data_IF_821588890075
#
_entry.id   IF_821588890075
#
_cell.length_a   1.000
_cell.length_b   1.000
_cell.length_c   1.000
_cell.angle_alpha   90.00
_cell.angle_beta   90.00
_cell.angle_gamma   90.00
#
_symmetry.space_group_name_H-M   'P 1'
#
loop_
_entity.id
_entity.type
_entity.pdbx_description
1 polymer ?
#
# COMPACT_ATOMS: atom_id res chain seq x y z
N UNK A 1 9.96 22.40 -1.68
CA UNK A 1 9.05 23.92 -1.65
C UNK A 1 7.86 23.74 -1.08
N UNK A 2 7.84 24.31 -0.14
CA UNK A 2 6.62 24.32 0.67
C UNK A 2 5.52 25.41 -0.26
N UNK A 3 3.79 24.75 -0.50
CA UNK A 3 3.17 25.09 -1.99
C UNK A 3 1.97 25.37 -0.70
N UNK A 4 0.96 25.88 -0.82
CA UNK A 4 0.03 26.16 0.17
C UNK A 4 -1.22 26.83 -0.83
N UNK A 5 -2.30 25.89 -0.85
CA UNK A 5 -3.35 26.49 -1.71
C UNK A 5 -4.71 26.47 -0.46
N UNK A 6 -5.07 27.66 -0.75
CA UNK A 6 -6.56 28.15 0.45
C UNK A 6 -7.77 28.18 -0.53
N UNK A 7 -8.31 27.61 0.11
CA UNK A 7 -10.51 28.15 -0.75
C UNK A 7 -11.13 28.46 0.15
N UNK A 8 -11.51 29.30 -0.46
CA UNK A 8 -13.08 29.85 0.37
C UNK A 8 -14.05 30.65 0.04
N UNK A 9 -14.99 30.89 -0.09
CA UNK A 9 -15.97 31.27 -1.15
C UNK A 9 -15.53 33.22 -0.84
N UNK A 10 -15.23 33.19 0.05
CA UNK A 10 -14.40 34.62 0.29
C UNK A 10 -12.93 35.20 -1.14
N UNK A 11 -13.66 36.63 -1.02
CA UNK A 11 -12.28 37.37 -1.46
C UNK A 11 -10.80 37.27 -0.75
N UNK A 12 -10.08 36.94 -1.34
CA UNK A 12 -8.75 36.74 -0.96
C UNK A 12 -8.11 38.11 -0.06
N UNK A 13 -7.56 37.66 0.98
CA UNK A 13 -6.85 38.91 1.57
C UNK A 13 -5.93 39.73 1.23
N UNK A 14 -5.60 39.62 -0.21
CA UNK A 14 -4.30 40.18 -0.98
C UNK A 14 -3.17 39.71 -1.14
N UNK A 15 -2.68 40.06 -2.19
CA UNK A 15 -1.12 39.53 -2.72
C UNK A 15 -0.20 39.56 -1.54
N UNK A 16 -0.09 41.07 -1.17
CA UNK A 16 1.08 41.44 0.01
C UNK A 16 0.92 40.48 1.39
N UNK A 17 -0.71 40.83 1.81
CA UNK A 17 -0.92 39.61 3.02
C UNK A 17 -0.26 37.76 2.64
N UNK A 18 -0.88 37.48 1.72
CA UNK A 18 0.00 36.00 1.18
C UNK A 18 1.33 35.70 0.94
N UNK A 19 1.88 37.06 0.58
CA UNK A 19 3.18 36.92 0.49
C UNK A 19 3.85 37.21 2.03
N UNK A 20 3.34 37.78 2.84
CA UNK A 20 3.97 37.85 4.42
C UNK A 20 3.81 36.73 5.43
N UNK A 21 2.39 35.99 4.58
CA UNK A 21 2.23 34.42 5.30
C UNK A 21 3.27 33.70 4.56
N UNK A 22 4.28 33.44 3.06
CA UNK A 22 5.10 32.94 2.55
C UNK A 22 6.11 33.15 3.36
N UNK A 23 6.51 34.59 3.70
CA UNK A 23 7.78 34.83 4.52
C UNK A 23 8.14 34.48 5.39
N UNK A 24 7.05 34.08 6.75
CA UNK A 24 6.64 33.25 7.90
C UNK A 24 7.51 31.62 7.57
N UNK A 25 6.82 31.53 6.56
CA UNK A 25 6.62 29.88 6.59
C UNK A 25 8.19 29.72 6.16
N UNK A 26 9.00 30.28 4.98
CA UNK A 26 10.39 30.55 4.84
C UNK A 26 10.96 30.44 6.17
N UNK A 27 10.93 31.38 7.09
CA UNK A 27 11.77 31.68 8.06
C UNK A 27 11.72 30.35 8.67
N UNK A 28 10.27 29.87 9.64
CA UNK A 28 10.10 28.98 10.45
C UNK A 28 11.09 27.65 9.75
N UNK A 29 10.64 27.52 8.30
CA UNK A 29 11.45 26.37 7.64
C UNK A 29 13.14 26.42 7.45
N UNK A 30 13.59 27.17 7.62
CA UNK A 30 15.20 27.59 7.14
C UNK A 30 15.43 27.49 5.54
N UNK A 31 14.54 28.04 4.77
CA UNK A 31 14.35 28.33 3.25
C UNK A 31 15.14 29.45 2.88
N UNK A 32 15.52 29.58 2.07
CA UNK A 32 15.49 31.13 1.40
C UNK A 32 13.79 32.06 1.29
N UNK A 33 14.34 32.78 0.91
CA UNK A 33 12.91 34.41 0.56
C UNK A 33 12.55 33.41 -0.87
N UNK A 34 11.20 33.95 -0.96
CA UNK A 34 10.48 33.81 -1.60
C UNK A 34 10.07 32.23 -2.30
N UNK A 35 11.40 30.79 -1.54
CA UNK A 35 10.93 29.48 -1.52
C UNK A 35 9.37 28.95 -0.71
N UNK A 36 8.54 29.28 -1.27
CA UNK A 36 7.10 29.08 -0.44
C UNK A 36 6.00 29.72 -1.57
N UNK A 37 5.23 29.43 -1.95
CA UNK A 37 3.99 29.57 -2.71
C UNK A 37 2.69 29.24 -2.27
N UNK A 38 1.85 30.25 -2.14
CA UNK A 38 0.80 30.78 -1.28
C UNK A 38 -0.54 30.99 -2.55
N UNK A 39 -1.33 29.95 -2.47
CA UNK A 39 -2.32 30.55 -3.66
C UNK A 39 -3.80 30.74 -2.97
N UNK A 40 -4.81 31.83 -2.95
CA UNK A 40 -5.79 31.57 -2.93
C UNK A 40 -6.97 31.36 -3.94
N UNK A 41 -7.55 30.46 -3.79
CA UNK A 41 -8.79 30.02 -4.41
C UNK A 41 -10.26 30.73 -4.14
N UNK A 42 -10.42 31.25 -4.89
CA UNK A 42 -12.49 31.93 -4.58
C UNK A 42 -13.34 30.81 -5.23
N UNK A 43 -13.97 30.37 -4.24
CA UNK A 43 -14.86 28.82 -4.61
C UNK A 43 -16.16 29.81 -4.78
N UNK A 44 -16.40 29.12 -5.70
CA UNK A 44 -18.28 29.26 -6.26
C UNK A 44 -18.95 29.09 -5.18
N UNK A 45 -19.76 29.51 -4.15
CA UNK A 45 -20.73 28.81 -2.88
C UNK A 45 -21.64 28.16 -3.24
N UNK A 46 -22.26 27.75 -4.45
CA UNK A 46 -23.11 26.44 -5.34
C UNK A 46 -22.03 25.10 -5.28
N UNK A 47 -20.68 25.28 -5.14
CA UNK A 47 -20.03 24.05 -5.72
C UNK A 47 -19.49 23.49 -4.98
N UNK A 48 -19.51 24.33 -3.53
CA UNK A 48 -19.04 23.38 -2.36
C UNK A 48 -19.99 23.37 -0.87
N UNK A 49 -20.15 22.43 -0.85
CA UNK A 49 -20.94 22.42 0.80
C UNK A 49 -20.08 22.46 1.55
N UNK A 50 -20.73 23.64 2.29
CA UNK A 50 -19.59 23.62 4.10
C UNK A 50 -20.45 24.47 4.88
N UNK A 51 -21.58 24.33 5.82
CA UNK A 51 -22.27 25.01 6.52
C UNK A 51 -21.81 26.30 7.06
N UNK A 52 -20.31 26.29 7.44
CA UNK A 52 -19.82 27.36 8.18
C UNK A 52 -19.93 28.44 7.00
N UNK A 53 -19.56 29.03 5.90
CA UNK A 53 -19.75 28.92 4.39
C UNK A 53 -21.09 30.11 4.29
N UNK A 54 -21.98 28.78 4.07
CA UNK A 54 -23.52 30.05 4.36
C UNK A 54 -23.86 30.52 5.08
N UNK A 55 -22.97 30.26 6.85
CA UNK A 55 -23.35 31.00 7.95
C UNK A 55 -22.28 32.50 7.87
N UNK A 56 -21.60 32.48 6.28
CA UNK A 56 -20.67 33.89 6.39
C UNK A 56 -19.39 33.64 6.57
N UNK A 57 -18.54 32.11 7.20
CA UNK A 57 -17.20 32.71 7.36
C UNK A 57 -16.64 32.48 5.98
N UNK A 58 -15.36 32.73 6.16
CA UNK A 58 -14.29 32.88 5.47
C UNK A 58 -13.09 32.12 5.64
N UNK A 59 -13.74 31.28 6.63
CA UNK A 59 -12.65 30.28 6.81
C UNK A 59 -12.30 29.48 5.79
N UNK A 60 -10.95 28.99 5.12
CA UNK A 60 -10.43 28.48 3.86
C UNK A 60 -10.55 26.69 4.51
N UNK A 61 -10.35 26.00 3.42
CA UNK A 61 -9.58 24.72 3.63
C UNK A 61 -8.39 25.01 3.17
N UNK A 62 -7.83 24.60 3.49
CA UNK A 62 -6.15 24.92 2.96
C UNK A 62 -5.45 23.40 2.95
N UNK A 63 -4.95 23.17 1.65
CA UNK A 63 -4.26 21.89 1.22
C UNK A 63 -2.57 22.60 1.07
N UNK A 64 -1.57 21.75 2.08
CA UNK A 64 0.08 22.14 2.09
C UNK A 64 0.66 20.80 2.00
N UNK A 65 1.38 21.27 0.86
CA UNK A 65 2.60 20.45 0.36
C UNK A 65 3.92 20.75 0.71
N UNK A 66 4.89 19.88 1.49
CA UNK A 66 6.00 20.11 1.61
C UNK A 66 6.61 19.16 1.68
N UNK A 67 7.89 19.00 1.70
CA UNK A 67 8.74 17.95 1.61
C UNK A 67 8.67 16.79 2.85
N UNK A 68 8.95 15.76 2.45
CA UNK A 68 9.00 14.47 2.85
C UNK A 68 9.47 14.23 4.34
N UNK A 69 10.91 14.99 4.09
CA UNK A 69 12.19 15.12 4.91
C UNK A 69 11.36 15.91 6.00
N UNK A 70 10.54 16.90 6.15
CA UNK A 70 10.70 17.31 7.46
C UNK A 70 9.95 16.53 8.47
N UNK A 71 10.72 17.24 9.82
CA UNK A 71 9.97 15.89 11.24
C UNK A 71 8.29 15.98 11.24
N UNK A 72 7.89 15.24 12.15
CA UNK A 72 6.30 15.58 12.63
C UNK A 72 6.23 16.85 13.51
N UNK A 73 7.45 17.24 14.03
CA UNK A 73 8.15 18.64 14.92
C UNK A 73 7.31 19.91 13.89
N UNK A 74 8.28 19.74 12.64
CA UNK A 74 8.72 20.72 11.45
C UNK A 74 7.41 20.90 11.13
N UNK A 75 6.61 19.56 10.51
CA UNK A 75 4.97 20.06 10.24
C UNK A 75 3.98 20.60 11.03
N UNK A 76 4.10 19.98 12.40
CA UNK A 76 2.71 20.46 13.30
C UNK A 76 3.28 22.37 13.77
N UNK A 77 4.28 22.73 13.80
CA UNK A 77 4.52 24.08 13.68
C UNK A 77 4.32 25.10 12.33
N UNK A 78 4.60 24.58 10.79
CA UNK A 78 4.32 25.05 10.03
C UNK A 78 2.63 25.08 10.19
N UNK A 79 1.81 24.37 10.10
CA UNK A 79 -0.03 23.81 10.54
C UNK A 79 0.00 24.98 11.71
N UNK A 80 0.57 25.48 12.84
CA UNK A 80 0.11 26.19 13.91
C UNK A 80 0.43 27.11 13.09
N UNK A 81 1.54 27.38 12.47
CA UNK A 81 1.85 28.83 12.15
C UNK A 81 0.63 29.00 11.09
N UNK A 82 0.46 28.69 10.08
CA UNK A 82 -0.53 28.89 9.22
C UNK A 82 -2.15 29.08 9.59
N UNK A 83 -2.49 28.10 10.94
CA UNK A 83 -3.63 28.47 11.27
C UNK A 83 -3.67 29.75 12.07
N UNK A 84 -2.62 29.83 13.00
CA UNK A 84 -2.70 31.42 13.67
C UNK A 84 -3.10 32.04 12.91
N UNK A 85 -2.08 32.61 11.91
CA UNK A 85 -2.32 33.42 10.86
C UNK A 85 -3.80 33.81 9.80
N UNK A 86 -3.88 32.60 9.36
CA UNK A 86 -5.28 32.64 9.14
C UNK A 86 -6.68 33.47 9.71
N UNK A 87 -6.34 32.53 10.96
CA UNK A 87 -7.20 33.04 12.07
C UNK A 87 -7.37 35.03 12.09
N UNK A 88 -5.44 35.14 12.43
CA UNK A 88 -5.57 36.65 12.70
C UNK A 88 -6.25 37.54 11.69
N UNK A 89 -5.96 36.89 9.93
CA UNK A 89 -6.28 38.17 9.18
C UNK A 89 -7.15 38.07 8.34
N UNK A 90 -8.14 36.87 8.79
CA UNK A 90 -9.50 36.71 8.47
C UNK A 90 -10.84 36.87 9.26
N UNK A 91 -10.06 37.15 10.71
CA UNK A 91 -11.30 37.34 11.93
C UNK A 91 -12.15 35.48 11.94
N UNK A 92 -11.40 35.04 11.57
CA UNK A 92 -12.20 33.33 11.58
C UNK A 92 -11.95 32.90 13.01
N UNK A 93 -12.40 31.95 13.51
CA UNK A 93 -12.57 31.15 14.50
C UNK A 93 -11.20 30.09 14.30
N UNK A 94 -10.03 29.46 15.32
CA UNK A 94 -9.19 28.34 14.79
C UNK A 94 -9.71 26.92 14.52
N UNK A 95 -10.82 26.60 15.33
CA UNK A 95 -11.68 25.98 14.72
C UNK A 95 -12.19 25.41 13.27
N UNK A 96 -12.16 26.55 12.78
CA UNK A 96 -13.11 26.69 11.21
C UNK A 96 -11.72 26.62 10.12
N UNK A 97 -10.70 27.02 10.45
CA UNK A 97 -9.43 26.54 9.50
C UNK A 97 -9.30 24.83 9.53
N UNK A 98 -9.27 24.70 8.53
CA UNK A 98 -9.28 23.09 8.21
C UNK A 98 -8.12 22.99 7.25
N UNK A 99 -6.59 22.54 7.76
CA UNK A 99 -5.43 22.39 6.70
C UNK A 99 -5.21 21.12 6.97
N UNK A 100 -4.76 20.39 5.52
CA UNK A 100 -4.53 18.80 5.35
C UNK A 100 -2.73 19.22 4.61
N UNK A 101 -2.17 17.98 5.26
CA UNK A 101 -0.52 18.05 5.03
C UNK A 101 -0.32 16.99 3.74
N UNK A 102 0.03 17.32 2.62
CA UNK A 102 0.85 16.15 1.33
C UNK A 102 2.41 16.70 1.72
N UNK A 103 3.37 15.08 2.09
CA UNK A 103 4.54 15.01 1.84
C UNK A 103 4.89 14.94 0.66
N UNK A 104 5.78 15.58 -0.07
CA UNK A 104 6.54 14.84 -1.44
C UNK A 104 7.88 14.98 -1.05
N UNK A 105 8.24 13.55 -2.16
CA UNK A 105 9.53 13.00 -2.15
C UNK A 105 10.34 13.76 -3.39
N UNK A 106 11.65 14.01 -3.03
CA UNK A 106 12.39 13.76 -4.54
C UNK A 106 12.01 13.28 -5.90
N UNK A 107 11.42 13.62 -7.04
CA UNK A 107 10.75 13.50 -8.55
C UNK A 107 9.42 12.90 -8.36
N UNK A 108 8.80 13.67 -7.72
CA UNK A 108 7.31 13.27 -7.76
C UNK A 108 7.13 14.91 -8.62
N UNK A 109 5.47 14.77 -9.13
CA UNK A 109 5.36 16.13 -9.89
C UNK A 109 3.76 15.93 -9.37
N UNK A 110 3.59 17.24 -9.48
CA UNK A 110 2.11 18.10 -8.75
C UNK A 110 1.40 17.90 -10.39
N UNK A 111 0.05 17.03 -10.15
CA UNK A 111 -0.50 17.00 -11.14
C UNK A 111 -2.20 17.45 -11.01
N UNK A 112 -2.53 18.63 -11.32
CA UNK A 112 -3.86 18.76 -11.04
C UNK A 112 -4.43 18.33 -9.12
N UNK A 113 -3.79 19.48 -8.14
CA UNK A 113 -3.46 19.12 -6.69
C UNK A 113 -3.10 18.15 -6.07
N UNK A 114 -3.09 16.90 -7.09
CA UNK A 114 -2.51 15.64 -6.11
C UNK A 114 -0.63 15.57 -6.81
N UNK A 115 0.20 14.59 -5.72
CA UNK A 115 1.48 14.83 -6.36
C UNK A 115 1.60 12.87 -6.85
N UNK A 116 1.83 13.09 -8.05
CA UNK A 116 1.59 11.85 -8.48
C UNK A 116 3.44 11.45 -8.64
N UNK A 117 3.46 10.07 -8.25
CA UNK A 117 4.94 9.49 -9.19
C UNK A 117 5.54 9.73 -10.25
N UNK A 118 6.38 10.40 -10.92
CA UNK A 118 6.33 10.02 -12.21
C UNK A 118 6.26 9.03 -12.53
N UNK A 119 5.24 8.58 -13.43
CA UNK A 119 4.91 6.73 -13.48
C UNK A 119 3.20 6.50 -13.13
N UNK A 120 2.60 6.89 -13.73
CA UNK A 120 1.32 6.35 -13.88
C UNK A 120 0.70 5.27 -12.68
N UNK A 121 -0.21 5.02 -11.95
CA UNK A 121 -0.29 4.25 -11.05
C UNK A 121 -1.04 3.48 -12.01
N UNK A 122 -0.96 2.33 -12.07
CA UNK A 122 -1.44 0.85 -12.67
C UNK A 122 -3.20 0.88 -11.83
N UNK A 123 -4.21 0.56 -12.81
CA UNK A 123 -5.75 0.87 -12.61
C UNK A 123 -6.10 0.69 -10.93
N UNK A 124 -6.87 1.13 -10.44
CA UNK A 124 -7.69 1.09 -8.91
C UNK A 124 -6.67 -0.22 -8.05
N UNK A 125 -5.51 0.10 -7.88
CA UNK A 125 -5.02 -0.39 -7.04
C UNK A 125 -5.52 -0.89 -5.61
N UNK A 126 -5.65 -1.84 -5.29
CA UNK A 126 -6.17 -2.40 -4.45
C UNK A 126 -5.32 -2.20 -2.98
N UNK A 127 -4.68 -1.59 -2.19
CA UNK A 127 -4.21 -0.73 -1.35
C UNK A 127 -3.80 -1.62 -0.13
N UNK A 128 -4.93 -2.13 0.72
CA UNK A 128 -5.59 -2.59 1.66
C UNK A 128 -5.49 -3.71 1.91
N UNK A 129 -4.55 -4.51 1.20
CA UNK A 129 -4.11 -6.13 1.77
C UNK A 129 -3.42 -6.15 2.86
N UNK A 130 -4.06 -6.71 3.80
CA UNK A 130 -3.41 -6.61 5.16
C UNK A 130 -3.38 -8.45 5.87
N UNK A 131 -2.41 -8.44 5.86
CA UNK A 131 -1.82 -9.98 6.16
C UNK A 131 -3.04 -10.57 7.67
N UNK A 132 -3.38 -12.01 7.45
CA UNK A 132 -3.99 -12.54 8.83
C UNK A 132 -3.51 -13.49 9.53
N UNK A 133 -2.18 -13.72 9.23
CA UNK A 133 -1.59 -14.69 10.10
C UNK A 133 0.21 -14.49 9.27
N UNK A 134 1.16 -15.42 10.09
CA UNK A 134 2.49 -15.35 9.77
C UNK A 134 2.81 -16.45 9.46
N UNK A 135 3.79 -17.40 8.60
CA UNK A 135 3.76 -18.58 8.26
C UNK A 135 4.97 -18.77 9.51
N UNK A 136 5.58 -19.75 10.16
CA UNK A 136 6.16 -20.08 10.97
C UNK A 136 6.84 -21.81 10.74
N UNK A 137 8.10 -21.37 10.25
CA UNK A 137 9.23 -23.05 9.54
C UNK A 137 10.03 -23.07 10.06
N UNK A 138 10.77 -24.05 10.08
CA UNK A 138 12.46 -24.20 10.11
C UNK A 138 12.71 -23.96 8.98
N UNK A 139 12.29 -24.11 7.64
CA UNK A 139 12.70 -23.33 6.57
C UNK A 139 13.13 -22.13 6.39
N UNK A 140 14.12 -21.39 6.27
CA UNK A 140 14.23 -19.55 6.01
C UNK A 140 14.93 -19.40 4.90
N UNK A 141 15.86 -20.15 4.21
CA UNK A 141 16.19 -20.50 3.18
C UNK A 141 15.06 -20.24 1.69
N UNK A 142 15.62 -19.30 0.74
CA UNK A 142 14.77 -19.04 -0.36
C UNK A 142 15.43 -20.24 -1.49
N UNK A 143 15.40 -21.55 -0.94
CA UNK A 143 15.19 -22.10 -2.44
C UNK A 143 14.25 -22.45 -2.94
N UNK A 144 14.48 -23.58 -4.24
CA UNK A 144 13.43 -23.62 -5.07
C UNK A 144 12.66 -24.97 -4.79
N UNK A 145 13.06 -26.08 -4.57
CA UNK A 145 12.83 -27.25 -4.47
C UNK A 145 12.38 -28.03 -2.75
N UNK A 146 12.52 -29.05 -2.82
CA UNK A 146 12.14 -29.88 -1.65
C UNK A 146 10.92 -29.95 -0.91
N UNK A 147 9.62 -29.04 -0.90
CA UNK A 147 8.59 -28.29 -0.35
C UNK A 147 7.30 -29.05 0.05
N UNK A 148 7.67 -30.46 -0.78
CA UNK A 148 6.27 -31.52 0.17
C UNK A 148 6.52 -31.92 2.01
N UNK A 149 7.85 -32.22 1.86
CA UNK A 149 8.29 -32.32 3.83
C UNK A 149 8.05 -31.40 4.62
N UNK A 150 8.20 -30.19 3.95
CA UNK A 150 8.83 -29.13 4.70
C UNK A 150 7.01 -29.01 5.24
N UNK A 151 7.01 -29.06 6.99
CA UNK A 151 5.93 -28.28 8.27
C UNK A 151 6.17 -27.56 8.58
N UNK A 152 4.96 -26.53 8.21
CA UNK A 152 4.72 -25.22 8.49
C UNK A 152 3.57 -24.94 9.74
N UNK A 153 3.15 -23.96 10.18
CA UNK A 153 2.36 -23.70 10.88
C UNK A 153 1.77 -22.17 10.81
N UNK A 154 1.15 -22.25 10.43
CA UNK A 154 0.57 -20.47 9.69
C UNK A 154 -0.65 -20.62 11.35
N UNK A 155 0.12 -19.29 11.73
CA UNK A 155 -0.33 -18.34 12.78
C UNK A 155 -1.25 -17.21 12.66
N UNK A 156 -2.58 -17.50 12.81
CA UNK A 156 -3.45 -16.50 12.86
C UNK A 156 -3.17 -15.17 13.38
N UNK A 157 -3.33 -13.95 13.31
CA UNK A 157 -3.39 -12.93 14.01
C UNK A 157 -4.75 -12.60 15.16
N UNK A 158 -3.91 -12.89 16.62
CA UNK A 158 -4.90 -13.32 17.53
C UNK A 158 -5.52 -11.95 17.84
N UNK A 159 -5.34 -10.68 17.71
CA UNK A 159 -5.65 -9.36 18.45
C UNK A 159 -7.20 -9.34 16.99
N UNK A 160 -6.90 -10.23 15.88
CA UNK A 160 -8.37 -9.89 15.58
C UNK A 160 -9.08 -11.49 14.74
N UNK A 161 -8.93 -12.83 14.90
CA UNK A 161 -9.28 -13.56 15.07
C UNK A 161 -9.72 -14.32 16.06
N UNK A 162 -10.66 -15.28 16.34
CA UNK A 162 -11.13 -15.94 17.52
C UNK A 162 -10.96 -17.61 16.86
N UNK A 163 -10.23 -18.56 17.57
CA UNK A 163 -10.68 -19.98 16.79
C UNK A 163 -11.87 -20.13 16.03
N UNK A 164 -13.30 -19.76 16.29
CA UNK A 164 -14.29 -19.80 15.50
C UNK A 164 -14.11 -19.36 13.90
N UNK A 165 -12.98 -18.45 13.43
CA UNK A 165 -12.86 -18.52 12.03
C UNK A 165 -12.14 -19.79 11.39
N UNK A 166 -11.41 -20.72 12.27
CA UNK A 166 -11.14 -21.38 11.83
C UNK A 166 -12.33 -22.94 12.15
N UNK A 167 -13.25 -23.08 12.45
CA UNK A 167 -14.21 -23.90 13.14
C UNK A 167 -14.48 -24.94 11.44
N UNK A 168 -14.20 -25.77 11.80
CA UNK A 168 -14.48 -27.16 10.41
C UNK A 168 -13.21 -26.63 9.63
N UNK A 169 -12.72 -26.07 9.35
CA UNK A 169 -11.50 -26.55 8.49
C UNK A 169 -10.83 -27.96 8.67
N UNK A 170 -10.66 -28.36 10.11
CA UNK A 170 -10.51 -29.84 10.23
C UNK A 170 -11.34 -30.73 9.29
N UNK A 171 -12.18 -30.38 9.21
CA UNK A 171 -12.65 -31.42 8.59
C UNK A 171 -12.34 -31.77 7.00
N UNK A 172 -11.45 -30.70 6.68
CA UNK A 172 -10.79 -30.58 5.06
C UNK A 172 -9.00 -31.65 5.24
N UNK A 173 -9.27 -32.30 4.11
CA UNK A 173 -7.85 -32.51 3.87
C UNK A 173 -6.54 -31.90 3.51
N UNK A 174 -7.24 -30.54 2.86
CA UNK A 174 -5.80 -29.76 2.21
C UNK A 174 -7.05 -27.88 2.17
N UNK A 175 -5.99 -27.23 2.14
CA UNK A 175 -6.18 -26.54 1.96
C UNK A 175 -5.33 -24.80 1.02
N UNK A 176 -5.89 -24.13 0.16
CA UNK A 176 -5.16 -22.99 -0.54
C UNK A 176 -4.74 -22.03 0.26
N UNK A 177 -3.77 -21.90 0.08
CA UNK A 177 -2.85 -20.53 0.98
C UNK A 177 -2.25 -19.80 0.27
N UNK A 178 -3.30 -17.96 0.66
CA UNK A 178 -2.63 -17.36 -0.14
C UNK A 178 -1.60 -16.41 0.63
N UNK A 179 -0.28 -16.00 0.06
CA UNK A 179 0.59 -15.36 0.74
C UNK A 179 1.08 -14.52 0.33
N UNK A 180 2.18 -13.38 0.58
CA UNK A 180 2.88 -12.59 -0.50
C UNK A 180 4.48 -12.82 -0.06
N UNK A 181 5.54 -12.94 -1.38
CA UNK A 181 6.66 -13.35 -1.34
C UNK A 181 7.64 -11.97 -0.45
N UNK A 182 7.36 -11.40 0.38
CA UNK A 182 7.28 -10.49 1.25
C UNK A 182 8.98 -10.19 0.88
N UNK A 183 10.36 -11.19 0.67
CA UNK A 183 11.08 -10.85 0.37
C UNK A 183 11.75 -10.48 -0.94
N UNK A 184 10.85 -10.40 -1.71
CA UNK A 184 11.20 -10.20 -3.35
C UNK A 184 11.23 -8.63 -3.27
N UNK A 185 11.96 -7.83 -3.51
CA UNK A 185 12.55 -6.49 -3.77
C UNK A 185 11.44 -6.28 -4.92
N UNK A 186 10.95 -4.90 -4.82
CA UNK A 186 10.45 -4.19 -6.25
C UNK A 186 11.08 -4.31 -7.57
N UNK A 187 12.38 -3.89 -7.03
CA UNK A 187 13.63 -3.80 -8.24
C UNK A 187 13.81 -5.46 -9.40
N UNK A 188 13.15 -6.41 -8.67
CA UNK A 188 13.57 -7.55 -9.04
C UNK A 188 12.18 -8.29 -9.82
N UNK A 189 10.75 -7.03 -9.61
CA UNK A 189 9.84 -8.01 -10.26
C UNK A 189 10.18 -7.89 -11.84
N UNK A 190 9.05 -9.25 -12.33
CA UNK A 190 9.15 -8.92 -14.13
C UNK A 190 7.88 -8.91 -14.40
N UNK A 191 8.03 -8.28 -15.65
CA UNK A 191 6.63 -7.93 -16.96
C UNK A 191 5.98 -8.45 -17.61
N UNK A 192 7.78 -9.33 -17.97
CA UNK A 192 7.61 -9.46 -19.34
C UNK A 192 8.09 -11.53 -19.50
N UNK A 193 8.69 -11.65 -20.58
CA UNK A 193 9.02 -13.26 -20.50
C UNK A 193 9.90 -13.83 -20.29
N UNK A 194 10.77 -14.12 -19.22
CA UNK A 194 12.30 -14.93 -18.88
C UNK A 194 11.77 -16.78 -19.08
N UNK A 195 13.12 -17.16 -19.15
CA UNK A 195 13.22 -18.56 -19.17
C UNK A 195 12.84 -19.26 -17.52
N UNK A 196 11.99 -19.74 -17.04
CA UNK A 196 12.24 -20.75 -15.91
C UNK A 196 13.16 -21.14 -14.85
N UNK A 197 13.05 -20.34 -14.21
CA UNK A 197 14.71 -20.14 -13.23
C UNK A 197 15.59 -20.19 -13.74
N UNK A 198 15.71 -18.74 -15.00
CA UNK A 198 16.88 -18.79 -15.57
C UNK A 198 17.40 -20.00 -16.25
N UNK A 199 16.64 -21.10 -16.33
CA UNK A 199 17.51 -22.24 -17.72
C UNK A 199 17.45 -21.79 -19.02
N UNK A 200 18.75 -21.56 -19.45
CA UNK A 200 17.90 -21.94 -20.90
C UNK A 200 17.74 -22.64 -22.07
N UNK A 201 17.74 -23.43 -21.49
CA UNK A 201 17.31 -24.92 -22.14
C UNK A 201 15.44 -25.09 -22.25
N UNK A 202 14.84 -23.92 -21.27
CA UNK A 202 13.63 -24.01 -21.44
C UNK A 202 13.04 -22.67 -22.35
N UNK A 203 11.93 -23.00 -22.96
CA UNK A 203 12.04 -21.64 -23.74
C UNK A 203 10.98 -20.35 -22.78
N UNK A 204 11.44 -19.66 -23.25
CA UNK A 204 11.28 -17.88 -22.75
C UNK A 204 9.64 -17.73 -22.74
N UNK A 205 9.34 -17.81 -21.05
CA UNK A 205 8.03 -17.91 -21.08
C UNK A 205 7.43 -16.78 -20.54
N UNK A 206 6.44 -16.49 -20.68
CA UNK A 206 5.59 -14.92 -20.34
C UNK A 206 5.72 -14.90 -18.57
N UNK A 207 5.71 -13.85 -17.91
CA UNK A 207 5.97 -14.28 -15.73
C UNK A 207 4.04 -14.50 -15.70
N UNK A 208 2.95 -14.12 -16.56
CA UNK A 208 1.83 -15.07 -16.40
C UNK A 208 1.86 -16.57 -16.89
N UNK A 209 2.30 -17.06 -17.44
CA UNK A 209 2.44 -18.57 -18.14
C UNK A 209 3.72 -19.15 -17.39
N UNK A 210 4.30 -18.66 -16.16
CA UNK A 210 4.38 -19.61 -15.55
C UNK A 210 4.32 -19.21 -13.91
N UNK A 211 5.00 -19.47 -13.12
CA UNK A 211 4.98 -19.46 -11.41
C UNK A 211 6.16 -18.74 -10.44
N UNK A 212 6.96 -18.81 -11.69
CA UNK A 212 8.17 -17.57 -10.50
C UNK A 212 7.90 -16.69 -9.50
N UNK A 213 8.36 -16.37 -8.38
CA UNK A 213 8.20 -15.50 -7.60
C UNK A 213 8.16 -14.00 -7.88
N UNK A 214 8.75 -13.38 -8.94
CA UNK A 214 9.50 -12.13 -9.59
C UNK A 214 7.89 -11.42 -9.91
N UNK A 215 6.69 -11.75 -10.03
CA UNK A 215 5.68 -11.19 -10.93
C UNK A 215 5.13 -9.48 -9.72
N UNK A 216 4.18 -9.23 -10.79
CA UNK A 216 3.88 -7.35 -10.04
C UNK A 216 3.52 -7.41 -8.66
N UNK A 217 2.42 -8.26 -8.72
CA UNK A 217 1.60 -8.57 -7.30
C UNK A 217 2.82 -9.43 -6.13
N UNK A 218 3.52 -10.20 -6.63
CA UNK A 218 3.93 -11.14 -5.56
C UNK A 218 3.53 -12.24 -5.17
N UNK A 219 2.28 -12.76 -5.28
CA UNK A 219 1.59 -13.82 -4.90
C UNK A 219 1.90 -14.96 -5.02
N UNK A 220 1.66 -15.59 -3.84
CA UNK A 220 2.44 -17.34 -3.80
C UNK A 220 0.61 -18.04 -3.69
N UNK A 221 0.71 -18.70 -4.12
CA UNK A 221 -0.48 -19.96 -4.10
C UNK A 221 -0.05 -21.23 -3.79
N UNK A 222 -0.29 -21.67 -2.62
CA UNK A 222 -0.20 -22.72 -2.30
C UNK A 222 -1.40 -24.00 -2.18
N UNK A 223 -1.67 -25.14 -2.39
CA UNK A 223 -2.02 -26.52 -1.98
C UNK A 223 -1.29 -27.18 -1.12
N UNK A 224 -1.02 -26.81 0.30
CA UNK A 224 -1.11 -27.79 1.37
C UNK A 224 -2.07 -28.56 1.75
N UNK A 225 -1.35 -29.89 2.60
CA UNK A 225 -2.08 -31.18 2.92
C UNK A 225 -2.22 -30.34 4.71
N UNK A 226 -3.34 -30.11 5.33
CA UNK A 226 -3.79 -29.97 6.53
C UNK A 226 -3.28 -31.05 7.28
N UNK A 227 -2.59 -30.93 8.39
CA UNK A 227 -2.09 -32.04 9.62
C UNK A 227 -2.90 -31.33 10.54
N UNK A 228 -3.46 -30.75 11.25
CA UNK A 228 -3.84 -30.29 12.48
C UNK A 228 -4.77 -28.87 12.71
N UNK A 229 -5.72 -28.84 13.48
CA UNK A 229 -6.22 -27.18 13.47
C UNK A 229 -6.10 -26.89 15.05
N UNK A 230 -5.18 -26.40 15.79
CA UNK A 230 -4.64 -25.93 17.15
C UNK A 230 -5.61 -24.43 17.56
N UNK A 231 -6.79 -24.53 17.95
CA UNK A 231 -6.36 -22.97 18.54
C UNK A 231 -6.36 -21.88 17.01
N UNK A 232 -5.85 -21.27 16.53
CA UNK A 232 -5.59 -20.14 15.36
C UNK A 232 -4.25 -20.74 14.68
N UNK A 233 -3.20 -21.73 15.19
CA UNK A 233 -2.83 -22.23 14.58
C UNK A 233 -2.92 -23.59 13.57
N UNK A 234 -2.56 -23.62 12.08
CA UNK A 234 -3.05 -24.03 11.11
C UNK A 234 -1.66 -25.30 10.47
N UNK A 235 -1.33 -26.14 10.99
CA UNK A 235 -0.09 -27.06 10.96
C UNK A 235 -0.38 -27.55 9.65
N UNK A 236 -0.11 -27.19 8.58
CA UNK A 236 0.45 -28.05 7.52
C UNK A 236 1.29 -28.65 6.79
N UNK A 237 1.79 -29.41 5.75
CA UNK A 237 2.79 -29.94 5.04
C UNK A 237 2.97 -29.50 3.74
N UNK A 238 3.90 -29.28 2.91
CA UNK A 238 3.62 -28.53 1.32
C UNK A 238 3.63 -27.42 1.17
N UNK A 239 3.46 -26.44 1.78
CA UNK A 239 3.74 -24.96 1.85
C UNK A 239 4.77 -24.41 1.45
N UNK A 240 5.08 -23.92 0.48
CA UNK A 240 6.22 -23.17 -0.10
C UNK A 240 6.66 -21.97 -0.07
N UNK A 241 6.22 -21.55 1.31
CA UNK A 241 6.99 -20.16 1.94
C UNK A 241 7.87 -20.34 3.09
N UNK A 242 8.51 -19.37 2.96
CA UNK A 242 9.36 -19.52 4.15
C UNK A 242 9.48 -19.16 5.51
N UNK A 243 9.73 -19.19 6.59
CA UNK A 243 9.59 -18.60 7.77
C UNK A 243 8.98 -16.62 7.98
N UNK A 244 8.22 -17.00 8.64
CA UNK A 244 8.10 -14.76 8.67
C UNK A 244 7.20 -14.78 7.39
N UNK A 245 6.88 -15.44 6.16
CA UNK A 245 5.91 -15.05 5.72
C UNK A 245 4.68 -14.96 5.47
N UNK A 246 3.92 -13.10 5.25
CA UNK A 246 2.87 -13.16 5.55
C UNK A 246 1.68 -14.00 4.81
N UNK A 247 1.17 -14.64 5.17
CA UNK A 247 -0.29 -15.09 4.57
C UNK A 247 -1.40 -14.02 4.89
N UNK A 248 -2.42 -13.89 3.75
CA UNK A 248 -2.86 -13.47 3.14
C UNK A 248 -4.52 -13.40 2.91
N UNK A 249 -4.64 -15.10 2.74
CA UNK A 249 -5.82 -15.47 3.07
C UNK A 249 -5.59 -16.72 3.35
N UNK A 250 -6.68 -17.96 3.10
CA UNK A 250 -6.79 -19.51 3.77
C UNK A 250 -8.17 -19.78 3.35
N UNK A 251 -7.84 -21.07 2.80
CA UNK A 251 -9.45 -21.60 1.99
C UNK A 251 -9.55 -22.91 2.05
N UNK A 252 -10.03 -23.73 2.23
CA UNK A 252 -10.09 -25.60 2.49
C UNK A 252 -10.45 -25.19 0.89
N UNK A 253 -9.42 -27.09 0.03
CA UNK A 253 -9.86 -27.02 -1.12
C UNK A 253 -10.85 -27.97 -1.27
N UNK A 254 -11.63 -27.45 -2.17
CA UNK A 254 -12.33 -28.22 -3.12
C UNK A 254 -12.14 -28.75 -3.83
N UNK A 255 -12.86 -29.62 -4.01
CA UNK A 255 -12.19 -30.78 -5.54
C UNK A 255 -12.87 -29.89 -6.96
N UNK A 256 -14.35 -29.27 -6.49
CA UNK A 256 -15.19 -28.98 -7.64
C UNK A 256 -14.34 -28.14 -8.35
N UNK A 257 -13.00 -27.01 -7.36
CA UNK A 257 -12.17 -26.05 -8.15
C UNK A 257 -11.27 -26.46 -9.15
N UNK A 258 -10.97 -27.74 -9.06
CA UNK A 258 -10.19 -28.27 -10.31
C UNK A 258 -10.87 -28.26 -11.28
N UNK A 259 -9.95 -28.25 -12.42
CA UNK A 259 -10.17 -28.27 -14.03
C UNK A 259 -11.37 -29.23 -14.02
N UNK A 260 -12.22 -29.01 -15.03
CA UNK A 260 -13.79 -29.99 -15.33
C UNK A 260 -13.18 -31.03 -16.33
N UNK A 261 -12.31 -30.83 -16.99
CA UNK A 261 -11.74 -31.50 -18.05
C UNK A 261 -9.99 -31.79 -17.90
N UNK A 262 -9.29 -32.68 -18.53
CA UNK A 262 -8.21 -33.12 -18.25
C UNK A 262 -7.49 -32.26 -18.20
N UNK A 263 -6.22 -31.81 -17.52
CA UNK A 263 -5.26 -30.22 -17.28
C UNK A 263 -4.04 -30.75 -18.09
N UNK A 264 -3.81 -30.18 -19.42
CA UNK A 264 -2.70 -30.24 -19.97
C UNK A 264 -1.40 -29.34 -19.43
N UNK A 265 -0.41 -29.17 -19.43
CA UNK A 265 1.30 -28.58 -19.56
C UNK A 265 2.09 -29.15 -20.56
N UNK A 266 2.69 -28.11 -20.63
CA UNK A 266 4.22 -28.03 -21.74
C UNK A 266 5.42 -28.87 -20.84
N UNK A 267 5.93 -29.58 -21.72
CA UNK A 267 7.07 -30.73 -21.12
C UNK A 267 7.74 -29.93 -19.60
N UNK A 268 8.46 -28.56 -20.08
CA UNK A 268 9.40 -28.39 -19.54
C UNK A 268 8.68 -27.86 -18.04
N UNK A 269 7.33 -27.73 -18.08
CA UNK A 269 6.80 -27.66 -16.45
C UNK A 269 6.52 -29.40 -15.65
N UNK A 270 6.99 -30.05 -16.10
CA UNK A 270 6.93 -31.62 -15.60
C UNK A 270 8.76 -31.42 -15.15
N UNK A 271 9.43 -31.08 -15.74
CA UNK A 271 10.83 -30.84 -15.53
C UNK A 271 10.34 -30.16 -14.15
N UNK A 272 10.12 -28.71 -14.42
CA UNK A 272 10.58 -27.94 -13.03
C UNK A 272 9.86 -28.25 -11.81
N UNK A 273 9.13 -29.43 -12.39
CA UNK A 273 8.13 -29.46 -11.03
C UNK A 273 8.59 -30.96 -10.50
N UNK A 274 9.61 -31.51 -10.79
CA UNK A 274 9.80 -32.95 -10.10
C UNK A 274 10.55 -33.06 -9.67
N UNK A 275 11.19 -31.91 -8.48
CA UNK A 275 11.63 -31.85 -7.32
C UNK A 275 11.30 -30.87 -6.34
N UNK A 276 9.56 -30.54 -7.15
CA UNK A 276 9.96 -29.20 -6.64
C UNK A 276 9.01 -29.52 -4.78
N UNK A 277 8.12 -30.68 -4.11
CA UNK A 277 7.52 -31.07 -3.75
C UNK A 277 7.92 -32.64 -3.24
#
# INVERSE_FOLDING_TARGET
>A
MPVIRLYSPAAGPGGAALGRLADEVTALLGLPAGHCWVWWHRLDPEEAHRPEWRAGSAAPVGFVTCRETYGTEQVGALLRLLQRRLVDLLGVRPEEVYLTVQRAAAGELLVRDEIQAAGTPAPDAITDVVPIGFVHSERRELTDDDWGEVRSVIRLDASRFTPEALLGLDTFSHAEVVFRFHRVPPHKVQTGARHPRGNPDWPLTGIFAQRGKNRPNRLGVSRCRLLKVDGLDVHVTGLDAVDGTPVLDLKPWLREFGPREEAVQPAWADEVMRHYY
#
